data_IF_398301432144
#
_entry.id   IF_398301432144
#
_cell.length_a   1.000
_cell.length_b   1.000
_cell.length_c   1.000
_cell.angle_alpha   90.00
_cell.angle_beta   90.00
_cell.angle_gamma   90.00
#
_symmetry.space_group_name_H-M   'P 1'
#
loop_
_entity.id
_entity.type
_entity.pdbx_description
1 polymer ?
#
# COMPACT_ATOMS: atom_id res chain seq x y z
N UNK A 1 1.08 -19.44 13.84
CA UNK A 1 0.44 -19.65 12.92
C UNK A 1 0.63 -18.02 12.44
N UNK A 2 1.21 -17.90 11.31
CA UNK A 2 1.24 -16.52 10.85
C UNK A 2 0.39 -16.53 10.22
N UNK A 3 -0.63 -14.73 10.30
CA UNK A 3 -1.47 -14.19 9.76
C UNK A 3 -0.96 -13.40 9.20
N UNK A 4 0.20 -13.16 8.66
CA UNK A 4 0.33 -11.99 8.17
C UNK A 4 -0.73 -11.14 6.72
N UNK A 5 -0.46 -10.53 6.48
CA UNK A 5 -1.41 -9.98 5.86
C UNK A 5 -0.97 -9.03 5.29
N UNK A 6 -1.49 -9.26 3.59
CA UNK A 6 -1.05 -8.84 2.79
C UNK A 6 -2.05 -8.01 1.93
N UNK A 7 -1.52 -6.82 1.44
CA UNK A 7 -2.65 -6.07 0.53
C UNK A 7 -1.82 -5.51 -1.06
N UNK A 8 -1.94 -5.91 -2.31
CA UNK A 8 -1.40 -5.17 -3.58
C UNK A 8 -2.06 -3.82 -4.14
N UNK A 9 -1.41 -3.00 -4.29
CA UNK A 9 -1.56 -1.53 -4.60
C UNK A 9 -1.54 -0.96 -5.87
N UNK A 10 -2.62 -0.53 -6.53
CA UNK A 10 -2.53 0.55 -7.55
C UNK A 10 -2.20 1.79 -7.84
N UNK A 11 -2.13 2.22 -8.75
CA UNK A 11 -1.88 3.88 -8.84
C UNK A 11 -0.62 4.12 -8.19
N UNK A 12 -0.39 5.31 -8.14
CA UNK A 12 0.65 5.61 -7.33
C UNK A 12 1.84 5.81 -8.22
N UNK A 13 3.45 6.55 -7.75
CA UNK A 13 4.39 6.32 -9.05
C UNK A 13 4.66 5.13 -9.60
N UNK A 14 5.06 5.30 -10.81
CA UNK A 14 5.51 4.32 -11.25
C UNK A 14 6.60 3.32 -11.36
N UNK A 15 7.64 3.88 -10.78
CA UNK A 15 8.66 3.32 -10.45
C UNK A 15 8.48 2.79 -8.87
N UNK A 16 7.88 3.19 -8.28
CA UNK A 16 7.10 1.90 -6.86
C UNK A 16 6.71 0.49 -7.56
N UNK A 17 7.96 -0.54 -7.74
CA UNK A 17 7.82 -1.36 -7.91
C UNK A 17 7.25 -2.35 -6.90
N UNK A 18 7.43 -2.46 -6.00
CA UNK A 18 7.03 -3.41 -4.60
C UNK A 18 5.57 -2.93 -4.35
N UNK A 19 4.20 -3.90 -5.63
CA UNK A 19 2.90 -3.56 -5.17
C UNK A 19 2.58 -4.65 -4.31
N UNK A 20 3.30 -5.68 -3.92
CA UNK A 20 2.47 -6.05 -2.48
C UNK A 20 3.12 -6.56 -1.71
N UNK A 21 2.60 -5.40 -0.58
CA UNK A 21 2.75 -5.05 0.74
C UNK A 21 2.25 -5.73 1.58
N UNK A 22 2.99 -6.07 3.11
CA UNK A 22 2.23 -6.42 4.36
C UNK A 22 1.17 -4.98 4.83
N UNK A 23 0.55 -5.91 5.62
CA UNK A 23 -0.52 -4.82 6.32
C UNK A 23 -0.78 -5.30 7.67
N UNK A 24 -0.93 -4.33 8.24
CA UNK A 24 -1.42 -4.55 10.00
C UNK A 24 -2.71 -4.00 9.73
N UNK A 25 -3.59 -4.88 10.11
CA UNK A 25 -5.13 -4.75 10.66
C UNK A 25 -5.40 -3.95 11.78
N UNK A 26 -6.47 -3.02 12.15
CA UNK A 26 -7.35 -2.74 11.04
C UNK A 26 -7.03 -1.74 10.48
N UNK A 27 -6.58 -1.71 9.19
CA UNK A 27 -6.31 -0.82 8.44
C UNK A 27 -6.79 -0.61 6.65
N UNK A 28 -7.54 0.64 7.19
CA UNK A 28 -8.44 1.40 5.86
C UNK A 28 -7.78 2.39 5.16
N UNK A 29 -5.97 2.24 5.41
CA UNK A 29 -5.36 3.40 4.92
C UNK A 29 -4.06 2.76 5.10
N UNK A 30 -3.23 2.63 3.85
CA UNK A 30 -1.33 2.43 4.33
C UNK A 30 -0.77 3.56 3.73
N UNK A 31 -0.10 3.36 4.60
CA UNK A 31 1.36 4.81 4.27
C UNK A 31 2.62 3.98 3.94
N UNK A 32 3.05 4.59 2.82
CA UNK A 32 3.90 3.53 2.14
C UNK A 32 5.39 4.77 2.02
N UNK A 33 6.45 4.76 2.83
CA UNK A 33 8.02 5.91 2.48
C UNK A 33 8.39 5.61 1.36
N UNK A 34 8.65 6.45 0.69
CA UNK A 34 8.62 6.35 -0.72
C UNK A 34 9.27 7.69 -1.23
N UNK A 35 10.78 7.58 -1.88
CA UNK A 35 11.56 8.90 -2.12
C UNK A 35 11.09 10.19 -1.00
N UNK A 36 11.43 10.35 -0.14
CA UNK A 36 11.61 11.01 0.64
C UNK A 36 10.35 11.83 1.57
N UNK A 37 9.11 10.55 1.13
CA UNK A 37 7.53 11.60 1.76
C UNK A 37 7.22 9.78 2.05
N UNK A 38 5.69 9.91 1.73
CA UNK A 38 4.72 9.14 2.08
C UNK A 38 3.68 8.90 0.92
N UNK A 39 3.74 8.01 0.14
CA UNK A 39 2.23 7.40 -0.65
C UNK A 39 1.17 7.12 0.07
N UNK A 40 0.01 7.25 0.15
CA UNK A 40 -0.95 6.95 0.78
C UNK A 40 -1.70 6.39 -0.31
N UNK A 41 -2.18 5.14 0.40
CA UNK A 41 -3.50 3.81 -0.62
C UNK A 41 -4.36 4.35 0.62
N UNK A 42 -5.95 3.72 0.15
CA UNK A 42 -6.61 3.55 0.71
C UNK A 42 -7.26 2.17 -0.13
N UNK A 43 -7.83 1.66 1.29
CA UNK A 43 -9.17 0.12 0.88
C UNK A 43 -10.01 0.33 0.02
N UNK A 44 -10.08 -0.31 -1.38
CA UNK A 44 -10.84 -0.59 -1.72
C UNK A 44 -11.99 -1.39 -1.57
N UNK A 45 -13.18 -1.97 -1.99
CA UNK A 45 -13.50 -3.17 -1.99
C UNK A 45 -13.59 -4.25 -3.02
N UNK A 46 -12.35 -3.96 -3.85
CA UNK A 46 -12.27 -4.90 -5.00
C UNK A 46 -10.55 -5.89 -4.47
N UNK A 47 -10.79 -7.01 -5.05
CA UNK A 47 -9.39 -7.73 -4.55
C UNK A 47 -8.73 -8.58 -5.96
N UNK A 48 -7.74 -8.97 -5.84
CA UNK A 48 -7.19 -9.37 -6.93
C UNK A 48 -6.51 -10.73 -6.48
N UNK A 49 -6.93 -11.78 -7.31
CA UNK A 49 -6.00 -12.74 -7.46
C UNK A 49 -4.26 -12.79 -7.83
N UNK A 50 -3.71 -13.50 -6.73
CA UNK A 50 -2.05 -13.46 -7.12
C UNK A 50 -1.56 -14.25 -6.28
N UNK A 51 -0.43 -15.20 -7.10
CA UNK A 51 0.28 -15.74 -6.62
C UNK A 51 0.24 -16.08 -5.31
N UNK A 52 0.22 -15.02 -4.26
CA UNK A 52 0.49 -14.56 -2.88
C UNK A 52 -1.48 -15.45 -2.73
N UNK A 53 -2.32 -15.54 -2.95
CA UNK A 53 -3.52 -15.69 -2.67
C UNK A 53 -4.50 -14.55 -3.03
N UNK A 54 -5.33 -14.76 -2.64
CA UNK A 54 -6.20 -13.42 -3.04
C UNK A 54 -6.22 -12.24 -2.09
N UNK A 55 -5.67 -11.06 -2.55
CA UNK A 55 -5.82 -9.82 -2.17
C UNK A 55 -6.38 -8.57 -1.90
N UNK A 56 -6.65 -7.82 -1.08
CA UNK A 56 -6.75 -6.60 -1.60
C UNK A 56 -6.57 -5.63 -1.89
N UNK A 57 -7.15 -4.86 -2.33
CA UNK A 57 -6.26 -3.83 -3.23
C UNK A 57 -6.70 -2.78 -2.78
N UNK A 58 -5.20 -2.17 -2.55
CA UNK A 58 -5.47 -0.63 -2.16
C UNK A 58 -5.32 0.53 -3.63
N UNK A 59 -5.68 1.25 -3.28
CA UNK A 59 -5.32 2.66 -4.13
C UNK A 59 -4.84 3.71 -3.77
N UNK A 60 -4.04 3.97 -4.80
CA UNK A 60 -3.30 4.98 -4.48
C UNK A 60 -4.18 6.31 -4.39
N UNK A 61 -4.44 7.63 -2.82
CA UNK A 61 -4.95 8.43 -2.79
C UNK A 61 -3.93 9.57 -2.94
N UNK A 62 -3.21 9.60 -2.68
CA UNK A 62 -2.04 11.08 -2.37
C UNK A 62 -0.57 10.41 -2.00
N UNK A 63 0.47 11.94 -1.85
CA UNK A 63 1.23 11.66 -1.16
C UNK A 63 1.67 12.91 -0.38
N UNK A 64 2.27 13.03 0.69
CA UNK A 64 2.82 13.85 1.63
C UNK A 64 4.34 13.69 1.33
N UNK A 65 4.42 15.03 1.71
CA UNK A 65 6.25 14.73 1.56
C UNK A 65 6.40 15.54 3.35
N UNK A 66 7.99 14.60 3.59
CA UNK A 66 8.14 14.82 5.12
C UNK A 66 8.41 16.35 5.01
N UNK A 67 7.98 16.83 6.11
CA UNK A 67 8.85 17.99 6.00
C UNK A 67 10.54 17.73 6.68
N UNK A 68 11.27 17.67 5.99
CA UNK A 68 12.40 17.27 6.55
C UNK A 68 12.80 17.92 7.07
N UNK A 69 12.89 17.99 7.55
CA UNK A 69 13.34 17.94 7.95
C UNK A 69 14.78 18.28 8.34
N UNK A 70 15.15 19.02 8.37
CA UNK A 70 16.00 18.62 7.88
C UNK A 70 16.94 18.78 8.29
#
# INVERSE_FOLDING_TARGET
MDTSLKAILEGGPEDLTHRIVGITPPGAELRLPFRGGYEHFKATSRHRDTPEGRLPVFRWSGRTATPDAV
#
